data_IF_544177482469
#
_entry.id   IF_544177482469
#
_cell.length_a   1.000
_cell.length_b   1.000
_cell.length_c   1.000
_cell.angle_alpha   90.00
_cell.angle_beta   90.00
_cell.angle_gamma   90.00
#
_symmetry.space_group_name_H-M   'P 1'
#
loop_
_entity.id
_entity.type
_entity.pdbx_description
1 polymer ?
#
# COMPACT_ATOMS: atom_id res chain seq x y z
N UNK A 1 -0.70 2.06 -10.95
CA UNK A 1 -1.28 1.14 -9.59
C UNK A 1 -2.12 0.18 -10.50
N UNK A 2 -2.12 -1.19 -9.58
CA UNK A 2 -2.68 -2.28 -9.96
C UNK A 2 -3.58 -2.89 -8.55
N UNK A 3 -4.52 -3.14 -8.84
CA UNK A 3 -5.40 -3.86 -8.08
C UNK A 3 -5.50 -5.24 -8.02
N UNK A 4 -6.05 -6.23 -7.04
CA UNK A 4 -6.03 -7.43 -7.49
C UNK A 4 -6.34 -8.10 -6.24
N UNK A 5 -5.83 -9.93 -6.53
CA UNK A 5 -6.02 -10.63 -5.48
C UNK A 5 -4.87 -11.61 -5.18
N UNK A 6 -4.17 -11.75 -4.25
CA UNK A 6 -3.28 -12.88 -3.71
C UNK A 6 -3.31 -14.32 -4.59
N UNK A 7 -4.57 -14.99 -4.39
CA UNK A 7 -4.54 -16.51 -4.59
C UNK A 7 -5.06 -16.98 -6.40
N UNK A 8 -5.00 -15.17 -6.48
CA UNK A 8 -4.90 -15.58 -8.00
C UNK A 8 -3.53 -15.64 -9.36
N UNK A 9 -3.07 -16.86 -8.61
CA UNK A 9 -1.96 -17.47 -9.13
C UNK A 9 -1.69 -17.36 -11.39
N UNK A 10 -2.26 -18.01 -11.69
CA UNK A 10 -2.21 -17.60 -13.10
C UNK A 10 -2.46 -16.06 -13.57
N UNK A 11 -3.79 -15.46 -13.24
CA UNK A 11 -3.24 -13.86 -13.33
C UNK A 11 -2.10 -13.25 -13.04
N UNK A 12 -1.84 -13.76 -11.34
CA UNK A 12 -0.42 -12.72 -11.01
C UNK A 12 1.10 -12.90 -11.39
N UNK A 13 0.78 -14.15 -12.56
CA UNK A 13 2.29 -14.60 -13.38
C UNK A 13 2.47 -13.70 -14.16
N UNK A 14 1.83 -12.96 -14.84
CA UNK A 14 2.28 -11.65 -15.73
C UNK A 14 2.62 -10.26 -15.02
N UNK A 15 2.48 -10.17 -13.59
CA UNK A 15 2.82 -9.12 -12.75
C UNK A 15 4.40 -9.26 -13.40
N UNK A 16 5.16 -8.56 -12.77
CA UNK A 16 6.88 -7.72 -12.93
C UNK A 16 7.04 -8.75 -11.80
N UNK A 17 8.50 -9.56 -11.66
CA UNK A 17 8.96 -10.19 -10.75
C UNK A 17 8.92 -9.74 -9.93
N UNK A 18 9.32 -8.14 -9.42
CA UNK A 18 9.47 -7.49 -8.53
C UNK A 18 8.44 -7.52 -6.97
N UNK A 19 7.31 -7.28 -8.30
CA UNK A 19 6.04 -7.70 -7.27
C UNK A 19 5.59 -9.14 -7.31
N UNK A 20 6.09 -10.17 -7.94
CA UNK A 20 6.04 -11.74 -7.66
C UNK A 20 6.26 -12.16 -6.57
N UNK A 21 7.67 -11.35 -6.03
CA UNK A 21 8.51 -11.69 -4.92
C UNK A 21 7.77 -11.53 -3.75
N UNK A 22 7.21 -10.42 -3.48
CA UNK A 22 6.17 -9.71 -2.50
C UNK A 22 5.46 -10.94 -2.50
N UNK A 23 4.75 -11.65 -3.31
CA UNK A 23 3.52 -12.63 -3.01
C UNK A 23 3.93 -13.99 -2.91
N UNK A 24 5.51 -14.60 -3.09
CA UNK A 24 5.93 -15.64 -2.87
C UNK A 24 6.42 -15.52 -1.45
N UNK A 25 7.15 -14.19 -0.70
CA UNK A 25 7.49 -14.10 0.25
C UNK A 25 6.09 -14.34 1.42
N UNK A 26 4.92 -13.42 1.05
CA UNK A 26 3.98 -13.74 2.03
C UNK A 26 2.86 -14.84 1.81
N UNK A 27 3.39 -15.77 0.67
CA UNK A 27 2.70 -17.59 0.84
C UNK A 27 3.83 -18.24 1.70
N UNK A 28 4.64 -17.47 1.84
CA UNK A 28 6.53 -18.71 2.58
C UNK A 28 6.04 -17.97 3.92
N UNK A 29 5.46 -17.21 4.20
CA UNK A 29 5.56 -16.36 5.69
C UNK A 29 4.12 -16.09 6.25
N UNK A 30 3.97 -16.61 7.96
CA UNK A 30 2.78 -16.42 7.81
C UNK A 30 2.24 -14.53 8.67
N UNK A 31 2.70 -13.93 7.66
CA UNK A 31 2.44 -12.61 7.87
C UNK A 31 1.60 -11.65 8.91
N UNK A 32 0.11 -12.57 9.33
CA UNK A 32 -0.32 -12.58 10.34
C UNK A 32 0.22 -12.50 11.88
N UNK A 33 1.10 -12.98 11.83
CA UNK A 33 1.91 -13.63 13.35
C UNK A 33 3.56 -12.60 13.11
N UNK A 34 3.21 -11.61 12.55
CA UNK A 34 4.98 -10.68 12.59
C UNK A 34 4.59 -9.28 13.40
N UNK A 35 5.36 -9.57 14.06
CA UNK A 35 5.01 -8.07 14.74
C UNK A 35 5.04 -6.89 13.84
N UNK A 36 4.64 -5.49 14.44
CA UNK A 36 4.31 -4.45 13.81
C UNK A 36 6.07 -3.49 13.64
N UNK A 37 6.05 -3.29 12.47
CA UNK A 37 7.24 -2.58 12.11
C UNK A 37 7.94 -3.30 11.04
N UNK A 38 9.07 -2.64 10.81
CA UNK A 38 9.73 -2.86 9.11
C UNK A 38 10.59 -4.48 9.59
N UNK A 39 10.53 -5.44 8.52
CA UNK A 39 10.89 -6.42 8.57
C UNK A 39 11.75 -6.78 7.43
N UNK A 40 13.20 -7.05 7.17
CA UNK A 40 14.11 -6.49 5.91
C UNK A 40 14.13 -7.74 5.80
N UNK A 41 13.89 -8.14 4.07
CA UNK A 41 13.98 -9.38 3.15
C UNK A 41 15.31 -9.08 2.34
N UNK A 42 15.62 -8.22 1.36
CA UNK A 42 17.21 -8.08 0.94
C UNK A 42 17.64 -6.57 1.18
N UNK A 43 17.92 -6.17 2.59
CA UNK A 43 18.66 -5.11 2.69
C UNK A 43 17.55 -3.46 2.28
N UNK A 44 18.05 -2.56 1.94
CA UNK A 44 17.14 -1.44 1.61
C UNK A 44 16.49 -1.71 0.40
N UNK A 45 16.92 -2.76 -0.43
CA UNK A 45 16.50 -2.43 -1.88
C UNK A 45 14.97 -3.70 -1.72
N UNK A 46 14.33 -4.41 -0.59
CA UNK A 46 13.18 -4.80 -0.39
C UNK A 46 13.00 -5.28 1.19
N UNK A 47 12.31 -4.46 1.62
CA UNK A 47 11.18 -5.09 2.72
C UNK A 47 10.57 -4.77 3.02
N UNK A 48 9.63 -5.53 3.99
CA UNK A 48 7.75 -5.42 4.54
C UNK A 48 7.59 -4.36 6.18
N UNK A 49 6.93 -3.40 5.52
CA UNK A 49 6.04 -2.92 6.93
C UNK A 49 4.96 -3.26 7.33
N UNK A 50 5.00 -3.92 8.17
CA UNK A 50 3.13 -4.70 8.81
C UNK A 50 2.79 -3.63 9.76
N UNK A 51 1.87 -3.40 9.23
CA UNK A 51 0.94 -1.91 9.79
C UNK A 51 -0.25 -2.68 10.72
N UNK A 52 -1.37 -1.44 11.28
CA UNK A 52 -1.99 -2.15 12.37
C UNK A 52 -3.01 -1.34 12.82
N UNK A 53 -4.04 -0.56 12.30
CA UNK A 53 -4.78 0.43 12.97
C UNK A 53 -6.38 0.17 12.86
N UNK A 54 -7.15 1.12 13.18
CA UNK A 54 -8.18 1.38 12.44
C UNK A 54 -8.61 2.57 11.83
N UNK A 55 -9.60 2.09 10.72
CA UNK A 55 -9.55 3.01 9.96
C UNK A 55 -11.05 3.96 10.21
N UNK A 56 -10.97 5.45 9.57
CA UNK A 56 -11.40 6.87 9.73
C UNK A 56 -12.10 7.37 8.33
N UNK A 57 -12.53 8.91 9.01
CA UNK A 57 -12.88 9.01 7.84
C UNK A 57 -11.73 10.32 7.31
N UNK A 58 -12.16 10.61 5.83
CA UNK A 58 -10.65 11.54 5.16
C UNK A 58 -10.45 12.63 5.46
N UNK A 59 -11.31 13.16 6.72
CA UNK A 59 -11.08 14.64 7.27
C UNK A 59 -9.26 14.35 8.11
N UNK A 60 -9.41 13.40 8.39
CA UNK A 60 -8.40 12.49 9.35
C UNK A 60 -7.29 11.80 8.56
N UNK A 61 -7.35 11.86 7.34
CA UNK A 61 -6.21 11.64 6.42
C UNK A 61 -5.49 12.55 5.55
N UNK A 62 -4.32 12.00 4.81
CA UNK A 62 -3.55 12.83 3.41
C UNK A 62 -3.48 12.03 2.54
N UNK A 63 -3.18 12.57 1.79
CA UNK A 63 -2.51 12.05 0.54
C UNK A 63 -1.65 12.04 0.42
N UNK A 64 -0.80 10.68 0.48
CA UNK A 64 1.18 10.54 0.03
C UNK A 64 1.27 9.76 -0.99
N UNK A 65 2.39 10.01 -1.91
CA UNK A 65 3.50 9.38 -2.56
C UNK A 65 4.99 9.39 -2.66
N UNK A 66 5.25 8.24 -2.95
CA UNK A 66 6.63 7.78 -2.85
C UNK A 66 7.39 8.16 -4.08
N UNK A 67 9.06 7.97 -3.85
CA UNK A 67 10.08 8.45 -5.25
C UNK A 67 10.40 7.49 -5.11
N UNK A 68 11.12 6.72 -4.37
CA UNK A 68 12.27 5.65 -4.52
C UNK A 68 11.92 4.20 -4.67
N UNK A 69 11.07 3.92 -3.98
CA UNK A 69 9.99 2.87 -3.47
C UNK A 69 8.79 2.69 -4.34
N UNK A 70 8.30 1.62 -4.78
CA UNK A 70 6.81 0.57 -5.31
C UNK A 70 6.23 0.39 -3.67
N UNK A 71 5.33 1.07 -3.35
CA UNK A 71 4.56 0.36 -2.53
C UNK A 71 3.35 -1.06 -2.64
N UNK A 72 3.55 -1.70 -2.52
CA UNK A 72 2.64 -3.16 -2.22
C UNK A 72 2.06 -3.59 -0.80
N UNK A 73 0.62 -2.70 -1.41
CA UNK A 73 -0.23 -3.19 -0.14
C UNK A 73 -1.10 -4.26 -0.28
N UNK A 74 -0.59 -5.65 0.69
CA UNK A 74 -1.36 -6.63 1.14
C UNK A 74 -2.04 -6.37 1.85
N UNK A 75 -3.38 -6.48 2.48
CA UNK A 75 -4.59 -6.98 3.29
C UNK A 75 -4.35 -8.32 3.84
N UNK A 76 -4.00 -8.36 5.18
CA UNK A 76 -3.95 -9.59 6.08
C UNK A 76 -5.71 -9.75 6.96
N UNK A 77 -5.63 -8.86 7.21
CA UNK A 77 -6.91 -8.72 8.09
C UNK A 77 -7.89 -7.65 8.30
N UNK A 78 -8.97 -7.61 8.37
CA UNK A 78 -9.79 -6.32 8.38
C UNK A 78 -10.59 -5.60 6.97
N UNK A 79 -11.00 -4.47 6.67
CA UNK A 79 -11.11 -3.94 4.99
C UNK A 79 -10.89 -2.36 5.48
N UNK A 80 -10.28 -1.88 4.53
CA UNK A 80 -9.92 -0.57 4.39
C UNK A 80 -10.16 -0.29 2.93
N UNK A 81 -10.39 1.17 2.57
CA UNK A 81 -10.91 1.99 1.39
C UNK A 81 -9.30 3.04 1.46
N UNK A 82 -8.88 2.69 0.18
CA UNK A 82 -8.20 3.54 -0.09
C UNK A 82 -8.52 4.13 -1.75
N UNK A 83 -7.92 5.74 -1.05
CA UNK A 83 -8.47 6.27 -2.13
C UNK A 83 -7.09 6.77 -3.27
N UNK A 84 -7.40 7.02 -4.30
CA UNK A 84 -6.37 7.19 -5.47
C UNK A 84 -6.49 8.18 -6.63
N UNK A 85 -5.01 8.99 -6.84
CA UNK A 85 -5.17 9.60 -7.91
C UNK A 85 -3.49 9.61 -8.12
N UNK A 86 -3.26 10.62 -9.48
CA UNK A 86 -1.98 10.54 -9.95
C UNK A 86 -1.81 12.21 -9.23
N UNK A 87 -0.10 11.81 -8.75
CA UNK A 87 0.46 13.02 -8.10
C UNK A 87 0.30 14.53 -8.36
N UNK A 88 0.24 15.05 -10.55
CA UNK A 88 -0.33 15.50 -11.00
C UNK A 88 -1.54 16.16 -10.86
N UNK A 89 -2.22 15.71 -10.48
CA UNK A 89 -3.46 16.62 -9.97
C UNK A 89 -3.58 16.76 -8.62
N UNK A 90 -3.04 16.85 -7.82
CA UNK A 90 -2.27 17.56 -6.68
C UNK A 90 -1.72 17.86 -6.04
N UNK A 91 -1.65 18.77 -5.43
CA UNK A 91 -0.36 20.22 -4.78
C UNK A 91 0.51 19.32 -4.14
N UNK A 92 1.62 19.42 -5.13
CA UNK A 92 2.58 18.53 -4.50
C UNK A 92 3.55 19.43 -2.90
N UNK A 93 4.06 19.12 -1.75
CA UNK A 93 4.69 19.51 -1.16
C UNK A 93 5.98 19.36 -0.81
N UNK A 94 6.79 19.81 -0.01
CA UNK A 94 7.92 19.55 -0.20
C UNK A 94 8.40 18.43 0.15
N UNK A 95 9.31 17.42 -0.80
CA UNK A 95 9.16 15.61 -0.78
C UNK A 95 10.33 15.74 0.92
N UNK A 96 10.05 14.68 1.64
CA UNK A 96 11.06 14.24 2.65
C UNK A 96 11.99 12.91 2.20
N UNK A 97 12.72 13.46 2.17
CA UNK A 97 14.18 12.08 1.75
C UNK A 97 14.25 11.22 2.52
N UNK A 98 14.24 11.18 3.73
CA UNK A 98 14.81 10.59 4.64
C UNK A 98 13.55 9.58 4.92
N UNK A 99 12.37 9.75 5.04
CA UNK A 99 10.84 8.92 4.82
C UNK A 99 10.74 8.44 3.45
N UNK A 100 11.50 8.67 2.59
CA UNK A 100 10.62 8.90 0.87
C UNK A 100 9.33 9.02 0.92
N UNK A 101 8.84 10.15 1.49
CA UNK A 101 7.37 10.57 1.42
C UNK A 101 7.01 12.24 1.04
N UNK A 102 6.27 11.92 -0.11
CA UNK A 102 5.99 13.21 -0.77
C UNK A 102 4.46 13.31 -0.03
N UNK A 103 4.40 14.23 0.66
CA UNK A 103 2.67 14.86 0.98
C UNK A 103 2.06 15.82 -0.26
N UNK A 104 1.03 15.28 -0.44
CA UNK A 104 0.15 15.71 -1.29
C UNK A 104 -0.94 16.49 -0.55
N UNK A 105 -1.69 17.52 -1.21
CA UNK A 105 -3.13 18.06 -0.91
C UNK A 105 -4.13 18.49 -1.91
N UNK A 106 -5.30 18.75 -2.07
CA UNK A 106 -6.53 18.59 -2.97
C UNK A 106 -7.73 17.64 -2.74
N UNK A 107 -8.44 17.74 -2.98
CA UNK A 107 -9.93 16.87 -2.76
C UNK A 107 -10.49 16.31 -3.68
N UNK A 108 -9.45 16.40 -4.98
CA UNK A 108 -9.76 15.26 -6.08
C UNK A 108 -9.52 14.13 -5.60
N UNK A 109 -10.57 13.13 -6.15
CA UNK A 109 -10.56 11.22 -6.03
C UNK A 109 -10.84 10.85 -7.42
N UNK A 110 -9.23 10.23 -7.81
CA UNK A 110 -9.71 9.44 -9.34
C UNK A 110 -10.42 8.41 -9.10
N UNK A 111 -10.13 7.58 -8.24
CA UNK A 111 -11.09 6.36 -8.02
C UNK A 111 -10.57 5.88 -6.57
N UNK A 112 -11.45 4.97 -6.32
CA UNK A 112 -11.28 3.97 -4.85
C UNK A 112 -11.22 2.63 -4.82
N UNK A 113 -10.15 1.46 -4.22
CA UNK A 113 -10.53 0.35 -3.84
C UNK A 113 -10.51 0.10 -2.47
N UNK A 114 -11.59 -0.73 -2.04
CA UNK A 114 -11.46 -1.71 -0.42
C UNK A 114 -10.84 -2.95 -0.96
N UNK A 115 -9.93 -2.76 0.14
CA UNK A 115 -8.86 -3.82 0.13
C UNK A 115 -9.68 -5.05 1.51
N UNK A 116 -9.84 -5.94 1.04
CA UNK A 116 -10.01 -7.18 2.11
C UNK A 116 -8.92 -8.16 2.32
N UNK A 117 -8.58 -9.46 2.87
CA UNK A 117 -8.04 -10.45 3.09
C UNK A 117 -7.28 -10.76 1.97
N UNK A 118 -6.60 -10.90 1.36
CA UNK A 118 -5.74 -11.18 0.32
C UNK A 118 -6.07 -10.08 -1.10
N UNK A 119 -6.29 -9.38 -0.55
CA UNK A 119 -6.34 -8.31 -1.81
C UNK A 119 -5.08 -7.56 -1.65
N UNK A 120 -4.86 -7.04 -3.08
CA UNK A 120 -3.29 -6.30 -3.08
C UNK A 120 -3.95 -4.90 -3.68
N UNK A 121 -2.74 -4.06 -3.56
CA UNK A 121 -2.79 -2.70 -3.94
C UNK A 121 -1.11 -2.43 -4.17
N UNK A 122 -0.67 -2.01 -5.67
CA UNK A 122 0.60 -1.91 -6.21
C UNK A 122 0.55 -0.24 -6.33
N UNK A 123 1.16 0.75 -5.45
CA UNK A 123 1.25 2.05 -5.93
C UNK A 123 2.55 2.49 -6.93
N UNK A 124 2.66 2.90 -7.65
CA UNK A 124 4.28 3.26 -8.40
C UNK A 124 4.21 5.17 -8.12
N UNK A 125 5.56 5.56 -8.03
CA UNK A 125 5.90 6.96 -7.40
C UNK A 125 4.82 7.95 -8.32
N UNK A 126 3.83 7.65 -9.21
CA UNK A 126 3.14 8.69 -9.62
C UNK A 126 1.83 8.52 -9.32
N UNK A 127 1.42 7.47 -8.49
CA UNK A 127 0.28 7.02 -7.66
C UNK A 127 -0.09 7.87 -6.78
N UNK A 128 -0.60 8.62 -6.21
CA UNK A 128 -0.80 9.11 -4.96
C UNK A 128 -2.21 8.48 -4.09
N UNK A 129 -1.98 8.28 -3.27
CA UNK A 129 -3.14 7.26 -2.09
C UNK A 129 -3.34 8.02 -0.95
N UNK A 130 -4.51 7.40 -0.57
CA UNK A 130 -4.76 8.16 1.05
C UNK A 130 -5.23 6.83 1.48
N UNK A 131 -4.76 6.47 2.58
CA UNK A 131 -4.71 5.12 3.09
C UNK A 131 -5.70 5.13 4.11
N UNK A 132 -5.98 4.09 4.97
CA UNK A 132 -6.51 4.11 6.61
C UNK A 132 -8.13 5.02 6.38
N UNK A 133 -9.00 4.53 5.09
CA UNK A 133 -10.58 4.71 4.98
C UNK A 133 -10.86 3.64 5.21
N UNK A 134 -12.04 4.21 6.11
CA UNK A 134 -13.59 3.08 6.10
C UNK A 134 -14.27 2.73 4.90
N UNK A 135 -14.27 1.73 5.01
CA UNK A 135 -15.16 1.12 3.76
C UNK A 135 -16.24 0.92 3.74
N UNK A 136 -16.96 0.76 4.83
CA UNK A 136 -18.75 1.10 4.90
C UNK A 136 -18.76 2.30 6.07
N UNK A 137 -19.62 1.93 7.00
CA UNK A 137 -19.98 3.15 8.00
C UNK A 137 -19.42 3.09 8.99
N UNK A 138 -18.72 1.42 9.50
CA UNK A 138 -18.12 1.46 10.61
C UNK A 138 -16.84 1.11 10.60
N UNK A 139 -16.00 1.66 11.82
CA UNK A 139 -14.56 1.30 11.62
C UNK A 139 -13.76 0.13 11.65
N UNK A 140 -12.88 0.08 10.94
CA UNK A 140 -12.68 -2.12 11.17
C UNK A 140 -10.68 -1.65 11.53
N UNK A 141 -10.95 -2.38 11.66
CA UNK A 141 -9.31 -2.44 12.33
C UNK A 141 -8.57 -3.62 11.37
N UNK A 142 -7.35 -2.96 11.04
CA UNK A 142 -7.10 -3.90 9.89
C UNK A 142 -5.35 -4.16 10.68
N UNK A 143 -4.92 -5.35 9.76
CA UNK A 143 -3.81 -5.75 10.20
C UNK A 143 -3.09 -6.14 8.50
N UNK A 144 -2.25 -4.94 7.82
CA UNK A 144 -1.43 -5.55 6.50
C UNK A 144 -0.15 -4.88 6.41
N UNK A 145 0.43 -5.85 5.58
CA UNK A 145 1.44 -5.57 4.92
C UNK A 145 2.59 -5.02 3.61
N UNK A 146 3.25 -3.69 3.78
CA UNK A 146 3.41 -2.71 3.13
C UNK A 146 4.58 -3.27 2.45
N UNK A 147 4.75 -3.93 1.51
CA UNK A 147 6.38 -4.33 0.52
C UNK A 147 6.66 -3.03 0.40
N UNK A 148 8.13 -2.08 0.44
CA UNK A 148 8.76 -1.90 -0.21
C UNK A 148 9.65 -2.00 -1.20
N UNK A 149 9.74 -1.84 -2.73
CA UNK A 149 10.45 -2.56 -3.46
C UNK A 149 10.51 -1.54 -4.15
N UNK A 150 12.22 -1.50 -4.15
CA UNK A 150 13.05 -0.34 -4.90
C UNK A 150 12.97 0.14 -6.27
N UNK A 151 12.95 0.92 -6.95
CA UNK A 151 13.03 0.94 -8.11
C UNK A 151 14.10 1.57 -8.88
N UNK A 152 14.89 0.51 -9.87
CA UNK A 152 16.46 0.73 -10.48
C UNK A 152 16.45 1.40 -11.88
#
# INVERSE_FOLDING_TARGET
>A
MIFGNINYDKTNSVLPEDIKKCFEYAKENNLLDFEKGFHVIDGDDFFVNIVGYDTTVKEERFWEAHRKYIDVHLMLSGEERIALNFIENLEQKEFQEEGDFLPLEGDAVNSEVVLRSGDFLVCYPEDAHMTALKAGEEKSSIKKAIFKVIIK
#
